data_IF_289564878960
#
_entry.id   IF_289564878960
#
_cell.length_a   1.000
_cell.length_b   1.000
_cell.length_c   1.000
_cell.angle_alpha   90.00
_cell.angle_beta   90.00
_cell.angle_gamma   90.00
#
_symmetry.space_group_name_H-M   'P 1'
#
loop_
_entity.id
_entity.type
_entity.pdbx_description
1 polymer ?
#
# COMPACT_ATOMS: atom_id res chain seq x y z
N UNK A 1 -1.31 -16.79 -7.79
CA UNK A 1 -1.50 -16.27 -6.86
C UNK A 1 -1.37 -14.63 -6.46
N UNK A 2 -2.17 -13.75 -5.62
CA UNK A 2 -2.18 -12.01 -6.46
C UNK A 2 -1.07 -11.40 -6.32
N UNK A 3 0.44 -11.99 -5.94
CA UNK A 3 1.70 -11.45 -5.38
C UNK A 3 2.67 -11.80 -7.53
N UNK A 4 2.03 -13.02 -7.59
CA UNK A 4 2.54 -13.05 -9.49
C UNK A 4 2.28 -12.03 -9.99
N UNK A 5 1.08 -11.49 -9.59
CA UNK A 5 0.47 -10.23 -10.63
C UNK A 5 1.37 -8.63 -10.35
N UNK A 6 2.27 -9.09 -9.63
CA UNK A 6 3.21 -7.89 -8.55
C UNK A 6 4.20 -7.61 -9.75
N UNK A 7 4.67 -6.13 -9.88
CA UNK A 7 6.13 -5.94 -10.46
C UNK A 7 7.30 -6.53 -9.40
N UNK A 8 8.11 -6.82 -10.45
CA UNK A 8 9.23 -7.57 -9.48
C UNK A 8 9.85 -6.46 -8.83
N UNK A 9 10.31 -5.02 -9.14
CA UNK A 9 10.33 -3.81 -7.89
C UNK A 9 9.70 -4.36 -6.81
N UNK A 10 8.12 -4.34 -6.85
CA UNK A 10 7.30 -4.41 -5.69
C UNK A 10 7.82 -5.25 -5.04
N UNK A 11 7.68 -6.65 -5.55
CA UNK A 11 7.95 -8.13 -4.36
C UNK A 11 9.05 -8.41 -4.04
N UNK A 12 10.41 -6.96 -4.90
CA UNK A 12 11.77 -7.02 -3.97
C UNK A 12 11.67 -6.18 -3.16
N UNK A 13 11.07 -4.63 -2.82
CA UNK A 13 10.04 -3.85 -1.89
C UNK A 13 9.37 -4.80 -0.59
N UNK A 14 9.12 -5.22 -0.69
CA UNK A 14 7.88 -6.18 0.02
C UNK A 14 8.78 -7.79 0.63
N UNK A 15 9.79 -7.90 0.22
CA UNK A 15 10.61 -9.26 0.98
C UNK A 15 11.01 -8.52 1.75
N UNK A 16 12.05 -7.55 1.67
CA UNK A 16 13.15 -6.74 2.36
C UNK A 16 12.32 -6.15 4.03
N UNK A 17 10.76 -6.06 3.97
CA UNK A 17 10.55 -5.87 4.97
C UNK A 17 9.64 -7.19 5.49
N UNK A 18 9.67 -8.17 5.25
CA UNK A 18 9.81 -9.79 5.51
C UNK A 18 8.21 -10.22 5.32
N UNK A 19 7.74 -9.58 3.86
CA UNK A 19 6.48 -9.85 3.23
C UNK A 19 6.78 -10.74 2.27
N UNK A 20 6.34 -12.14 2.19
CA UNK A 20 7.41 -13.07 1.20
C UNK A 20 5.78 -13.34 0.39
N UNK A 21 4.95 -13.52 1.56
CA UNK A 21 3.74 -14.42 1.04
C UNK A 21 2.46 -13.60 1.71
N UNK A 22 1.29 -13.23 0.37
CA UNK A 22 -0.24 -12.57 1.27
C UNK A 22 -0.90 -13.39 1.76
N UNK A 23 -1.38 -12.62 3.02
CA UNK A 23 -2.39 -13.02 3.51
C UNK A 23 -3.75 -13.29 3.40
N UNK A 24 -5.07 -14.34 4.13
CA UNK A 24 -6.15 -14.42 3.27
C UNK A 24 -6.69 -13.26 2.63
N UNK A 25 -6.45 -12.66 3.86
CA UNK A 25 -7.74 -11.34 3.25
C UNK A 25 -6.47 -10.39 2.06
N UNK A 26 -5.39 -10.23 2.11
CA UNK A 26 -4.89 -9.70 0.81
C UNK A 26 -5.14 -10.23 -0.33
N UNK A 27 -5.36 -11.99 -0.40
CA UNK A 27 -5.68 -12.87 -1.52
C UNK A 27 -6.93 -12.05 -1.69
N UNK A 28 -7.75 -11.76 -1.34
CA UNK A 28 -9.09 -11.84 -1.57
C UNK A 28 -9.38 -10.26 -2.39
N UNK A 29 -8.37 -8.99 -1.60
CA UNK A 29 -8.43 -7.38 -1.73
C UNK A 29 -7.85 -7.32 -2.58
N UNK A 30 -6.36 -7.58 -2.81
CA UNK A 30 -5.42 -7.11 -4.00
C UNK A 30 -5.87 -7.50 -5.28
N UNK A 31 -6.21 -8.59 -5.52
CA UNK A 31 -6.98 -8.92 -7.50
C UNK A 31 -8.45 -7.55 -7.45
N UNK A 32 -9.07 -7.40 -6.23
CA UNK A 32 -9.80 -6.57 -7.06
C UNK A 32 -9.95 -5.07 -6.88
N UNK A 33 -8.95 -4.93 -5.93
CA UNK A 33 -8.10 -3.43 -5.87
C UNK A 33 -7.27 -3.23 -7.57
N UNK A 34 -6.62 -4.15 -7.98
CA UNK A 34 -5.68 -4.00 -9.04
C UNK A 34 -6.94 -4.07 -10.39
N UNK A 35 -8.16 -4.65 -10.03
CA UNK A 35 -9.05 -4.39 -11.21
C UNK A 35 -9.42 -3.06 -11.57
N UNK A 36 -9.44 -2.07 -10.66
CA UNK A 36 -9.89 -0.36 -10.52
C UNK A 36 -11.21 -0.94 -9.66
N UNK A 37 -11.63 -1.53 -8.73
CA UNK A 37 -12.92 -1.89 -8.06
C UNK A 37 -12.49 -1.23 -7.04
N UNK A 38 -13.93 -0.27 -6.40
CA UNK A 38 -13.88 0.10 -5.44
C UNK A 38 -14.57 -1.46 -4.03
N UNK A 39 -13.56 -0.60 -2.84
CA UNK A 39 -13.63 -2.20 -2.40
C UNK A 39 -13.86 -2.13 -0.98
N UNK A 40 -14.47 -2.58 -0.30
CA UNK A 40 -14.47 -2.47 1.22
C UNK A 40 -14.03 -4.15 1.78
N UNK A 41 -13.27 -3.74 2.85
CA UNK A 41 -12.17 -4.74 3.23
C UNK A 41 -12.89 -5.22 4.44
N UNK A 42 -13.30 -5.73 5.05
CA UNK A 42 -13.87 -6.35 6.29
C UNK A 42 -13.01 -7.43 6.82
N UNK A 43 -12.15 -7.21 7.90
CA UNK A 43 -11.13 -8.21 8.81
C UNK A 43 -11.16 -7.75 9.97
N UNK A 44 -10.55 -8.72 10.99
CA UNK A 44 -10.34 -8.46 12.67
C UNK A 44 -9.11 -7.58 12.26
N UNK A 45 -8.81 -7.05 13.69
CA UNK A 45 -7.55 -6.49 14.31
C UNK A 45 -5.93 -7.36 13.53
N UNK A 46 -5.12 -7.28 12.84
CA UNK A 46 -4.19 -7.88 12.84
C UNK A 46 -3.45 -8.25 11.72
N UNK A 47 -5.36 -8.40 10.92
CA UNK A 47 -4.86 -9.75 9.63
C UNK A 47 -4.25 -8.63 8.47
N UNK A 48 -4.01 -7.52 8.17
CA UNK A 48 -3.05 -7.18 7.52
C UNK A 48 -3.65 -6.33 6.72
N UNK A 49 -4.76 -5.73 6.72
CA UNK A 49 -5.95 -5.00 6.26
C UNK A 49 -5.04 -3.50 5.36
N UNK A 50 -4.16 -3.15 6.15
CA UNK A 50 -3.36 -2.04 5.30
C UNK A 50 -2.35 -2.33 4.34
N UNK A 51 -1.89 -3.56 3.99
CA UNK A 51 -0.92 -4.03 2.80
C UNK A 51 -1.76 -4.39 1.87
N UNK A 52 -3.36 -5.09 2.33
CA UNK A 52 -4.41 -5.30 1.36
C UNK A 52 -4.58 -4.44 0.94
N UNK A 53 -4.73 -3.11 1.52
CA UNK A 53 -5.39 -1.67 0.67
C UNK A 53 -4.23 -0.91 -0.20
N UNK A 54 -2.88 -1.10 0.55
CA UNK A 54 -1.54 -0.38 -0.15
C UNK A 54 -0.91 -0.95 -0.98
N UNK A 55 -0.69 -2.28 -1.07
CA UNK A 55 0.00 -2.61 -2.27
C UNK A 55 -0.91 -2.79 -3.37
N UNK A 56 -2.24 -3.08 -3.76
CA UNK A 56 -2.38 -3.08 -5.16
C UNK A 56 -2.55 -1.24 -5.30
N UNK A 57 -2.07 -0.76 -5.03
CA UNK A 57 -2.60 0.78 -5.21
C UNK A 57 -0.94 1.32 -5.44
N UNK A 58 0.21 0.75 -4.36
CA UNK A 58 1.15 1.18 -5.31
C UNK A 58 1.79 0.08 -6.12
N UNK A 59 1.14 -1.08 -6.63
CA UNK A 59 1.28 -1.44 -7.68
C UNK A 59 0.69 -0.54 -9.25
N UNK A 60 -0.88 -0.55 -8.83
CA UNK A 60 -1.47 0.45 -10.04
C UNK A 60 -0.20 1.97 -9.82
N UNK A 61 -0.14 2.18 -9.24
CA UNK A 61 1.05 3.76 -9.41
C UNK A 61 2.28 3.17 -10.23
N UNK A 62 2.80 2.32 -9.54
CA UNK A 62 4.06 1.84 -10.85
C UNK A 62 3.71 1.29 -12.27
N UNK A 63 2.34 0.94 -12.05
CA UNK A 63 2.05 0.54 -13.65
C UNK A 63 1.73 1.75 -14.82
N UNK A 64 1.98 3.34 -14.19
CA UNK A 64 1.91 4.46 -15.08
C UNK A 64 2.67 4.50 -15.48
N UNK A 65 2.13 4.92 -16.96
CA UNK A 65 3.64 5.47 -17.77
C UNK A 65 3.88 6.70 -17.39
N UNK A 66 3.00 7.55 -17.34
CA UNK A 66 3.30 8.88 -16.83
C UNK A 66 3.59 9.12 -15.18
N UNK A 67 4.05 9.61 -14.75
CA UNK A 67 3.81 9.89 -12.99
C UNK A 67 3.20 11.21 -13.06
N UNK A 68 1.65 11.23 -12.01
CA UNK A 68 1.48 12.60 -11.85
C UNK A 68 2.25 13.53 -11.23
N UNK A 69 2.44 14.77 -11.49
CA UNK A 69 2.80 15.37 -10.58
C UNK A 69 1.82 16.01 -9.11
N UNK A 70 2.30 15.98 -7.84
CA UNK A 70 1.69 15.99 -6.55
C UNK A 70 1.10 14.88 -6.14
N UNK A 71 -0.17 14.92 -4.96
CA UNK A 71 -0.07 13.63 -4.54
C UNK A 71 -1.21 13.12 -5.27
N UNK A 72 -0.38 11.52 -5.43
CA UNK A 72 -1.23 10.70 -5.97
C UNK A 72 -1.81 9.43 -5.16
N UNK A 73 -1.98 9.61 -4.16
CA UNK A 73 -2.04 8.29 -3.14
C UNK A 73 -2.65 9.16 -1.58
N UNK A 74 -3.90 9.07 -1.83
CA UNK A 74 -4.01 9.44 -0.11
C UNK A 74 -4.25 8.48 0.80
N UNK A 75 -3.67 8.31 1.76
CA UNK A 75 -4.24 7.20 3.04
C UNK A 75 -5.12 8.03 3.85
N UNK A 76 -6.49 7.88 4.62
CA UNK A 76 -6.70 8.52 5.07
C UNK A 76 -6.87 7.52 6.78
N UNK A 77 -6.78 8.35 8.33
CA UNK A 77 -6.82 7.33 9.32
C UNK A 77 -7.27 7.99 10.24
N UNK A 78 -7.79 7.56 11.28
CA UNK A 78 -8.72 8.48 12.34
C UNK A 78 -7.84 9.24 13.51
N UNK A 79 -6.32 8.75 13.68
CA UNK A 79 -5.40 9.35 15.11
C UNK A 79 -4.30 9.40 14.44
N UNK A 80 -3.79 10.22 14.83
CA UNK A 80 -2.40 10.80 14.20
C UNK A 80 -1.37 9.74 15.31
N UNK A 81 -1.42 9.18 15.78
CA UNK A 81 -0.67 8.11 16.77
C UNK A 81 -0.10 7.32 15.30
N UNK A 82 -1.68 6.85 14.49
CA UNK A 82 -1.75 5.57 14.13
C UNK A 82 -1.08 6.23 12.19
N UNK A 83 -1.39 7.76 11.97
CA UNK A 83 -0.43 8.54 10.64
C UNK A 83 1.24 7.79 11.23
N UNK A 84 1.35 8.53 12.11
CA UNK A 84 2.99 8.42 12.83
C UNK A 84 3.48 6.62 12.39
N UNK A 85 2.73 5.50 13.53
CA UNK A 85 3.04 4.17 12.70
C UNK A 85 2.68 3.84 10.99
N UNK A 86 2.01 4.32 10.48
CA UNK A 86 1.65 3.85 8.89
C UNK A 86 3.16 4.45 8.79
N UNK A 87 3.43 6.20 8.49
CA UNK A 87 4.60 6.59 7.88
C UNK A 87 6.01 5.90 7.96
N UNK A 88 6.06 5.50 9.56
CA UNK A 88 7.74 4.73 9.51
C UNK A 88 7.37 3.19 9.16
N UNK A 89 5.97 2.93 8.97
CA UNK A 89 6.25 1.32 8.14
C UNK A 89 6.18 1.24 6.63
N UNK A 90 5.52 2.65 5.83
CA UNK A 90 5.74 2.48 4.46
C UNK A 90 6.58 3.45 3.62
N UNK A 91 7.89 3.93 4.61
CA UNK A 91 8.30 4.89 4.47
C UNK A 91 9.66 4.33 3.97
N UNK A 92 10.19 2.82 3.76
CA UNK A 92 11.10 2.35 2.94
C UNK A 92 10.11 1.66 2.20
N UNK A 93 9.63 1.38 2.06
CA UNK A 93 8.38 0.72 1.02
C UNK A 93 8.46 2.12 -0.06
N UNK A 94 8.09 3.43 0.08
CA UNK A 94 7.86 4.12 -0.66
C UNK A 94 9.36 4.65 -1.47
N UNK A 95 10.23 4.32 -0.61
CA UNK A 95 11.57 4.86 -1.02
C UNK A 95 12.04 3.81 -2.04
N UNK A 96 11.88 2.80 -1.52
CA UNK A 96 12.55 1.74 -2.82
C UNK A 96 11.15 1.80 -4.03
N UNK A 97 10.12 2.58 -4.31
CA UNK A 97 8.53 2.84 -4.88
C UNK A 97 9.28 3.81 -5.74
N UNK A 98 10.58 4.57 -5.16
CA UNK A 98 10.64 6.40 -6.15
C UNK A 98 9.49 7.14 -5.44
N UNK A 99 8.45 6.68 -4.52
CA UNK A 99 7.32 7.76 -4.07
C UNK A 99 7.99 8.52 -2.84
N UNK A 100 7.56 9.39 -2.97
CA UNK A 100 7.42 10.29 -1.57
C UNK A 100 6.45 10.09 -0.51
N UNK A 101 7.18 10.12 0.59
CA UNK A 101 5.52 10.06 1.54
C UNK A 101 5.60 11.29 2.63
N UNK A 102 4.46 11.47 2.75
CA UNK A 102 4.65 12.56 3.88
C UNK A 102 2.82 12.58 4.83
N UNK A 103 3.10 13.22 6.12
CA UNK A 103 1.97 13.04 6.89
C UNK A 103 0.90 14.80 6.77
N UNK A 104 -0.31 14.63 7.11
CA UNK A 104 -0.37 15.66 6.61
C UNK A 104 -1.39 15.92 8.17
N UNK A 105 -1.77 16.38 9.18
CA UNK A 105 -2.99 16.51 10.40
C UNK A 105 -2.79 18.22 10.65
N UNK A 106 -3.92 18.74 11.18
CA UNK A 106 -4.49 20.07 11.70
C UNK A 106 -3.49 20.67 12.55
N UNK A 107 -2.16 20.10 12.29
CA UNK A 107 -0.93 21.25 12.82
C UNK A 107 0.24 21.49 12.00
N UNK A 108 -0.35 21.06 10.67
CA UNK A 108 0.79 21.02 9.46
C UNK A 108 -0.08 21.33 8.16
#
# INVERSE_FOLDING_TARGET
>A
MPFEELSKRLLEALKDIGLEEPTSIQKKAIPLILSGRNTLIVAPTGYGKTEAALIPVFEAYLRLKDKPKGTVILYVTPLRALNRDLLRRIKVLCEKLGLEVDVRHGDT
#
